data_IF_866526809196
#
_entry.id   IF_866526809196
#
_cell.length_a   1.000
_cell.length_b   1.000
_cell.length_c   1.000
_cell.angle_alpha   90.00
_cell.angle_beta   90.00
_cell.angle_gamma   90.00
#
_symmetry.space_group_name_H-M   'P 1'
#
loop_
_entity.id
_entity.type
_entity.pdbx_description
1 polymer ?
#
# COMPACT_ATOMS: atom_id res chain seq x y z
N UNK A 1 1.53 10.32 -24.51
CA UNK A 1 1.26 10.52 -22.62
C UNK A 1 0.13 10.85 -22.48
N UNK A 2 -0.53 10.32 -21.86
CA UNK A 2 -2.58 10.40 -21.40
C UNK A 2 -2.85 12.01 -20.34
N UNK A 3 -2.67 13.15 -21.10
CA UNK A 3 -2.76 13.71 -20.03
C UNK A 3 -4.24 13.97 -19.24
N UNK A 4 -5.22 13.17 -19.07
CA UNK A 4 -6.46 13.10 -19.04
C UNK A 4 -6.60 11.05 -18.40
N UNK A 5 -5.31 10.90 -17.77
CA UNK A 5 -5.51 9.95 -17.42
C UNK A 5 -6.07 9.67 -16.05
N UNK A 6 -6.91 9.35 -15.33
CA UNK A 6 -6.87 9.25 -13.96
C UNK A 6 -6.07 7.97 -13.21
N UNK A 7 -5.49 8.61 -12.60
CA UNK A 7 -4.76 7.74 -11.16
C UNK A 7 -4.94 7.53 -10.15
N UNK A 8 -5.17 6.14 -10.06
CA UNK A 8 -5.70 5.75 -8.56
C UNK A 8 -4.88 5.01 -7.47
N UNK A 9 -4.28 5.82 -6.46
CA UNK A 9 -2.96 4.86 -5.93
C UNK A 9 -3.92 3.67 -4.48
N UNK A 10 -3.28 2.93 -4.13
CA UNK A 10 -3.68 2.26 -3.33
C UNK A 10 -2.51 2.41 -2.33
N UNK A 11 -2.26 2.74 -0.99
CA UNK A 11 -0.77 2.60 0.13
C UNK A 11 -1.58 2.23 1.16
N UNK A 12 -1.53 1.49 1.86
CA UNK A 12 -1.97 0.98 3.71
C UNK A 12 -0.91 1.64 4.26
N UNK A 13 0.33 1.47 4.01
CA UNK A 13 1.55 1.92 4.97
C UNK A 13 1.25 3.47 5.09
N UNK A 14 1.16 4.27 6.30
CA UNK A 14 1.44 5.55 6.54
C UNK A 14 2.73 5.75 6.16
N UNK A 15 3.81 5.34 6.02
CA UNK A 15 5.25 5.70 5.82
C UNK A 15 5.48 6.15 4.48
N UNK A 16 5.03 5.12 3.75
CA UNK A 16 5.00 5.26 2.26
C UNK A 16 4.00 6.18 1.65
N UNK A 17 2.97 6.04 2.59
CA UNK A 17 1.94 7.53 1.92
C UNK A 17 2.26 9.07 2.13
N UNK A 18 3.24 8.96 3.14
CA UNK A 18 3.74 10.17 3.18
C UNK A 18 4.69 10.68 2.51
N UNK A 19 5.73 9.74 2.79
CA UNK A 19 6.93 9.85 1.34
C UNK A 19 6.11 10.34 -0.28
N UNK A 20 5.14 8.94 -0.43
CA UNK A 20 4.34 9.61 -1.83
C UNK A 20 4.04 11.09 -1.81
N UNK A 21 2.77 11.64 -1.14
CA UNK A 21 2.66 12.87 -0.78
C UNK A 21 3.78 14.20 -0.73
N UNK A 22 4.94 13.33 -0.04
CA UNK A 22 6.02 14.49 -0.03
C UNK A 22 6.68 14.61 -1.70
N UNK A 23 6.36 13.86 -2.09
CA UNK A 23 7.73 13.57 -3.15
C UNK A 23 6.87 13.79 -4.60
N UNK A 24 5.66 13.89 -4.37
CA UNK A 24 4.57 14.31 -5.47
C UNK A 24 4.58 15.81 -5.35
N UNK A 25 4.51 16.45 -4.12
CA UNK A 25 4.40 17.92 -4.42
C UNK A 25 3.43 18.75 -5.00
N UNK A 26 3.95 19.76 -5.82
CA UNK A 26 3.23 20.31 -6.99
C UNK A 26 1.96 19.45 -7.70
N UNK A 27 2.36 18.06 -7.80
CA UNK A 27 1.41 17.12 -8.72
C UNK A 27 0.80 16.57 -8.00
N UNK A 28 0.57 16.52 -6.78
CA UNK A 28 -0.15 15.64 -5.62
C UNK A 28 -1.94 15.83 -6.36
N UNK A 29 -2.41 16.86 -6.59
CA UNK A 29 -4.03 17.23 -7.29
C UNK A 29 -3.74 15.90 -8.73
N UNK A 30 -2.87 15.39 -9.18
CA UNK A 30 -2.75 14.64 -10.05
C UNK A 30 -3.00 13.01 -9.75
N UNK A 31 -2.93 12.57 -8.59
CA UNK A 31 -3.45 11.30 -8.36
C UNK A 31 -4.37 11.18 -7.18
N UNK A 32 -5.29 10.19 -7.11
CA UNK A 32 -6.39 10.07 -5.70
C UNK A 32 -5.47 8.80 -5.08
N UNK A 33 -4.41 9.81 -3.93
CA UNK A 33 -4.54 8.47 -2.89
C UNK A 33 -5.10 7.83 -2.26
N UNK A 34 -5.70 6.72 -1.66
CA UNK A 34 -6.34 5.96 -0.91
C UNK A 34 -5.17 5.15 0.07
N UNK A 35 -5.13 5.57 1.77
CA UNK A 35 -4.58 4.92 2.48
C UNK A 35 -4.93 3.73 2.77
N UNK A 36 -5.47 2.84 2.07
CA UNK A 36 -6.23 1.48 2.21
C UNK A 36 -5.35 0.37 1.69
N UNK A 37 -5.60 -0.77 1.90
CA UNK A 37 -4.98 -2.23 1.43
C UNK A 37 -6.19 -2.48 0.57
N UNK A 38 -5.94 -3.19 -0.94
CA UNK A 38 -6.73 -4.04 -1.30
C UNK A 38 -6.62 -5.19 -1.14
N UNK A 39 -7.85 -6.26 -1.01
CA UNK A 39 -8.11 -7.41 0.03
C UNK A 39 -9.18 -8.48 -1.08
N UNK A 40 -9.19 -9.52 -0.79
CA UNK A 40 -10.21 -9.79 -0.91
C UNK A 40 -11.66 -10.27 -0.26
N UNK A 41 -11.37 -9.37 1.09
CA UNK A 41 -12.65 -8.99 1.79
C UNK A 41 -12.53 -7.18 2.34
N UNK A 42 -13.83 -6.68 2.74
CA UNK A 42 -13.38 -5.45 2.89
C UNK A 42 -13.26 -5.41 4.62
N UNK A 43 -13.49 -4.52 5.20
CA UNK A 43 -13.12 -4.37 6.73
C UNK A 43 -11.54 -3.74 7.51
N UNK A 44 -11.28 -4.75 8.37
CA UNK A 44 -10.01 -4.27 9.00
C UNK A 44 -8.74 -5.19 8.99
N UNK A 45 -7.85 -5.34 8.87
CA UNK A 45 -6.80 -6.37 8.60
C UNK A 45 -5.56 -6.21 9.36
N UNK A 46 -4.63 -6.82 10.38
CA UNK A 46 -3.38 -6.35 10.80
C UNK A 46 -2.07 -6.23 9.51
N UNK A 47 -1.97 -5.42 9.25
CA UNK A 47 -0.77 -5.08 8.38
C UNK A 47 0.52 -5.32 9.12
N UNK A 48 1.32 -5.77 8.47
CA UNK A 48 2.61 -6.25 8.89
C UNK A 48 3.52 -5.66 8.22
N UNK A 49 4.14 -3.92 8.24
CA UNK A 49 5.28 -3.71 8.33
C UNK A 49 6.83 -4.03 8.46
N UNK A 50 7.72 -3.73 7.21
CA UNK A 50 9.25 -3.97 7.57
C UNK A 50 9.51 -2.55 9.02
N UNK A 51 10.22 -2.85 9.96
CA UNK A 51 10.60 -2.16 11.01
C UNK A 51 11.16 -0.83 10.33
N UNK A 52 12.26 -1.03 9.26
CA UNK A 52 12.70 0.28 8.69
C UNK A 52 13.55 1.12 9.88
N UNK A 53 14.10 0.07 10.82
CA UNK A 53 14.68 0.70 11.70
C UNK A 53 16.45 0.32 11.37
N UNK A 54 17.42 0.68 12.77
CA UNK A 54 18.54 0.60 12.33
C UNK A 54 19.50 0.24 11.36
N UNK A 55 20.09 -1.13 10.95
CA UNK A 55 20.51 -1.82 9.69
C UNK A 55 19.52 -2.04 8.49
N UNK A 56 17.67 -1.45 8.99
CA UNK A 56 16.82 -1.67 7.51
C UNK A 56 16.47 -0.47 7.58
N UNK A 57 17.15 1.08 8.03
CA UNK A 57 16.75 2.34 8.05
C UNK A 57 16.35 2.70 5.90
N UNK A 58 15.34 3.40 5.82
CA UNK A 58 15.11 3.22 4.54
C UNK A 58 14.65 1.63 4.02
N UNK A 59 14.48 0.96 4.50
CA UNK A 59 14.29 -0.31 4.13
C UNK A 59 12.50 -0.73 4.32
N UNK A 60 11.73 0.23 4.64
CA UNK A 60 10.29 0.21 5.02
C UNK A 60 9.34 0.27 3.50
N UNK A 61 10.19 -0.49 2.66
CA UNK A 61 9.56 -0.83 1.67
C UNK A 61 8.83 -2.26 1.88
N UNK A 62 8.84 -2.80 2.40
CA UNK A 62 7.77 -4.51 2.29
C UNK A 62 7.32 -4.15 3.30
N UNK A 63 5.83 -4.52 3.19
CA UNK A 63 4.82 -4.83 4.31
C UNK A 63 3.85 -5.69 3.80
N UNK A 64 3.23 -6.71 4.36
CA UNK A 64 2.41 -7.86 4.04
C UNK A 64 0.51 -7.55 5.06
N UNK A 65 -0.51 -7.72 4.66
CA UNK A 65 -1.71 -8.13 4.82
C UNK A 65 -1.15 -9.45 5.59
N UNK A 66 -0.46 -10.77 4.95
CA UNK A 66 -0.11 -11.81 5.34
C UNK A 66 0.73 -11.73 6.61
N UNK A 67 0.99 -12.57 8.01
CA UNK A 67 2.04 -12.63 7.98
C UNK A 67 3.34 -13.33 8.10
N UNK A 68 4.49 -12.58 7.57
CA UNK A 68 5.29 -13.23 7.54
C UNK A 68 6.16 -14.63 8.08
N UNK A 69 6.37 -15.90 7.58
CA UNK A 69 6.68 -17.05 8.00
C UNK A 69 8.06 -17.21 8.07
N UNK A 70 8.46 -16.66 7.29
CA UNK A 70 9.60 -17.57 6.65
C UNK A 70 10.81 -16.36 6.46
N UNK A 71 10.48 -15.08 6.58
CA UNK A 71 11.73 -14.21 6.67
C UNK A 71 12.70 -13.69 7.60
N UNK A 72 12.79 -14.93 8.53
CA UNK A 72 13.26 -14.61 10.01
C UNK A 72 14.53 -15.47 10.11
N UNK A 73 15.04 -16.29 8.48
CA UNK A 73 16.16 -16.95 8.51
C UNK A 73 16.99 -16.43 7.44
N UNK A 74 16.78 -15.89 6.99
CA UNK A 74 18.15 -14.96 5.90
C UNK A 74 18.31 -13.37 6.33
N UNK A 75 17.58 -12.48 6.89
CA UNK A 75 17.80 -11.22 6.60
C UNK A 75 16.73 -11.29 8.72
N UNK A 76 17.62 -11.26 9.89
CA UNK A 76 17.50 -11.24 11.19
C UNK A 76 17.15 -9.71 11.29
N UNK A 77 17.81 -8.53 10.63
CA UNK A 77 17.63 -7.01 10.92
C UNK A 77 16.28 -6.77 10.08
N UNK A 78 15.52 -7.63 9.15
CA UNK A 78 14.18 -7.34 8.45
C UNK A 78 13.03 -8.11 9.31
N UNK A 79 12.29 -7.02 10.23
CA UNK A 79 11.84 -7.45 11.12
C UNK A 79 9.88 -6.86 10.69
N UNK A 80 8.93 -7.57 11.39
CA UNK A 80 7.66 -7.39 11.42
C UNK A 80 6.50 -7.18 12.54
N UNK A 81 7.82 -6.85 13.50
CA UNK A 81 7.15 -7.31 14.67
C UNK A 81 5.86 -5.78 15.16
N UNK A 82 5.87 -4.87 14.45
CA UNK A 82 4.87 -3.87 14.90
C UNK A 82 3.44 -4.21 14.20
N UNK A 83 2.57 -5.27 13.89
CA UNK A 83 1.84 -4.91 12.87
C UNK A 83 0.84 -3.55 12.90
N UNK A 84 0.22 -2.69 12.42
CA UNK A 84 -0.91 -1.55 12.14
C UNK A 84 -1.82 -2.42 11.69
N UNK A 85 -3.23 -1.97 12.65
CA UNK A 85 -4.72 -2.31 11.81
C UNK A 85 -4.74 -1.07 10.04
N UNK A 86 -5.31 -1.61 9.40
CA UNK A 86 -5.48 -0.80 8.40
C UNK A 86 -6.92 -1.10 7.37
N UNK A 87 -7.60 -0.23 6.62
CA UNK A 87 -9.12 -0.64 6.30
C UNK A 87 -8.44 -1.43 5.05
N UNK A 88 -9.18 -2.38 4.52
CA UNK A 88 -9.31 -2.88 3.65
C UNK A 88 -10.49 -2.67 2.56
N UNK A 89 -10.58 -3.13 1.63
CA UNK A 89 -11.33 -2.96 0.70
C UNK A 89 -11.07 -3.97 -0.93
N UNK A 90 -12.22 -4.52 -0.76
CA UNK A 90 -12.15 -5.36 -2.16
C UNK A 90 -11.81 -3.90 -3.41
N UNK A 91 -11.02 -4.77 -4.68
CA UNK A 91 -11.09 -3.59 -5.71
C UNK A 91 -12.14 -3.54 -6.31
N UNK A 92 -13.57 -4.64 -6.80
CA UNK A 92 -14.74 -4.23 -7.14
C UNK A 92 -15.45 -3.58 -6.60
N UNK A 93 -15.57 -3.64 -4.95
CA UNK A 93 -16.43 -2.68 -3.86
C UNK A 93 -15.92 -1.78 -4.37
N UNK A 94 -14.90 -0.96 -4.16
CA UNK A 94 -14.23 -0.09 -4.51
C UNK A 94 -14.30 0.76 -5.61
N UNK A 95 -14.02 0.22 -6.64
CA UNK A 95 -14.51 0.37 -8.07
C UNK A 95 -16.13 0.72 -8.17
N UNK A 96 -16.82 0.22 -7.59
CA UNK A 96 -18.05 0.32 -7.88
C UNK A 96 -19.04 1.74 -6.80
N UNK A 97 -18.14 1.93 -5.78
CA UNK A 97 -18.05 3.23 -4.93
C UNK A 97 -17.88 4.68 -5.49
N UNK A 98 -16.12 4.52 -6.72
CA UNK A 98 -16.10 5.44 -7.07
C UNK A 98 -16.99 5.63 -8.54
N UNK A 99 -18.11 5.17 -8.74
CA UNK A 99 -18.69 5.10 -10.05
C UNK A 99 -17.97 4.73 -11.03
N UNK A 100 -16.70 4.18 -11.22
CA UNK A 100 -15.82 3.73 -12.39
C UNK A 100 -16.02 3.14 -13.19
N UNK A 101 -16.31 2.99 -14.54
CA UNK A 101 -16.36 2.49 -15.51
C UNK A 101 -15.89 1.18 -15.35
N UNK A 102 -14.71 1.36 -17.12
CA UNK A 102 -13.87 0.29 -17.27
C UNK A 102 -12.52 1.17 -16.58
N UNK A 103 -11.96 -0.08 -16.09
CA UNK A 103 -10.09 -0.02 -15.59
C UNK A 103 -9.28 -0.64 -16.81
N UNK A 104 -9.19 0.91 -17.59
CA UNK A 104 -7.96 0.40 -19.00
C UNK A 104 -6.55 -0.32 -18.35
N UNK A 105 -5.74 0.13 -17.08
CA UNK A 105 -4.82 -0.62 -16.97
C UNK A 105 -4.34 -0.41 -15.14
N UNK A 106 -4.28 -1.65 -14.37
CA UNK A 106 -4.07 -1.82 -13.45
C UNK A 106 -2.65 -2.60 -13.15
N UNK A 107 -1.95 -1.90 -12.91
CA UNK A 107 -0.15 -1.98 -12.01
C UNK A 107 -0.37 -2.51 -10.77
N UNK A 108 -0.04 -3.42 -10.45
CA UNK A 108 -0.17 -3.94 -9.27
C UNK A 108 0.91 -4.76 -8.85
N UNK A 109 1.52 -4.56 -7.93
CA UNK A 109 2.61 -5.29 -6.92
C UNK A 109 2.52 -4.75 -5.23
N UNK A 110 1.65 -6.55 -4.82
CA UNK A 110 1.57 -6.09 -3.43
C UNK A 110 1.70 -7.97 -3.06
N UNK A 111 1.74 -7.93 -2.09
CA UNK A 111 2.02 -8.21 -0.99
C UNK A 111 1.26 -9.20 0.09
N UNK A 112 0.65 -10.45 -0.38
CA UNK A 112 -0.41 -10.89 0.82
C UNK A 112 -1.59 -11.08 0.04
#
# INVERSE_FOLDING_TARGET
>A
LCPDAQLYCFEPDPRASARFKKNMGPYLDKANLFEIAISHRNGKVDFHPSNGEGDAKEWDLSGSIRRPKNHLTEYDWVRFDNPISVETRRLDDWRSEAGLGNIDLIWMDVQG
#
